data_IF_175379509102
#
_entry.id   IF_175379509102
#
_cell.length_a   1.000
_cell.length_b   1.000
_cell.length_c   1.000
_cell.angle_alpha   90.00
_cell.angle_beta   90.00
_cell.angle_gamma   90.00
#
_symmetry.space_group_name_H-M   'P 1'
#
loop_
_entity.id
_entity.type
_entity.pdbx_description
1 polymer ?
#
# COMPACT_ATOMS: atom_id res chain seq x y z
N UNK A 1 -9.06 -13.91 -0.59
CA UNK A 1 -7.95 -15.00 -1.40
C UNK A 1 -7.06 -15.51 -0.94
N UNK A 2 -6.35 -16.51 -0.30
CA UNK A 2 -4.76 -17.12 -0.31
C UNK A 2 -4.24 -16.81 -1.47
N UNK A 3 -3.09 -16.24 -1.22
CA UNK A 3 -1.95 -15.83 -1.96
C UNK A 3 -1.80 -17.45 -2.53
N UNK A 4 -2.16 -17.20 -3.57
CA UNK A 4 -1.98 -19.44 -3.74
C UNK A 4 -0.77 -19.57 -4.20
N UNK A 5 -0.09 -20.87 -3.34
CA UNK A 5 1.05 -21.34 -3.15
C UNK A 5 1.58 -21.58 -4.74
N UNK A 6 0.49 -21.81 -5.41
CA UNK A 6 1.17 -22.50 -7.14
C UNK A 6 2.08 -20.67 -7.49
N UNK A 7 2.95 -21.06 -8.00
CA UNK A 7 4.10 -20.69 -9.27
C UNK A 7 3.93 -19.17 -10.11
N UNK A 8 2.74 -18.70 -9.67
CA UNK A 8 2.48 -17.78 -11.08
C UNK A 8 3.24 -16.34 -10.29
N UNK A 9 3.26 -15.66 -11.61
CA UNK A 9 3.77 -14.40 -10.91
C UNK A 9 2.96 -12.88 -10.27
N UNK A 10 3.43 -12.72 -9.74
CA UNK A 10 2.32 -11.78 -8.78
C UNK A 10 2.34 -10.34 -9.45
N UNK A 11 0.64 -10.33 -9.99
CA UNK A 11 -0.04 -9.64 -11.03
C UNK A 11 -0.31 -8.02 -10.47
N UNK A 12 0.55 -7.26 -10.81
CA UNK A 12 -0.14 -5.78 -10.58
C UNK A 12 -0.43 -4.95 -11.28
N UNK A 13 -1.52 -4.02 -11.25
CA UNK A 13 -2.15 -2.54 -12.17
C UNK A 13 -1.18 -2.24 -11.40
N UNK A 14 -0.59 -1.06 -12.55
CA UNK A 14 -0.14 0.38 -11.92
C UNK A 14 -1.14 1.41 -12.74
N UNK A 15 -1.41 2.21 -11.68
CA UNK A 15 -2.36 3.40 -12.19
C UNK A 15 -1.26 4.78 -12.87
N UNK A 16 -0.97 4.70 -13.64
CA UNK A 16 -0.37 5.95 -14.33
C UNK A 16 -0.47 6.30 -15.50
N UNK A 17 -0.36 7.58 -16.27
CA UNK A 17 -0.43 7.94 -17.10
C UNK A 17 0.80 9.42 -17.40
N UNK A 18 0.93 9.69 -18.62
CA UNK A 18 2.07 10.36 -19.09
C UNK A 18 1.48 11.38 -18.69
N UNK A 19 0.57 12.35 -18.38
CA UNK A 19 0.47 13.46 -17.51
C UNK A 19 0.73 13.38 -16.25
N UNK A 20 0.57 12.16 -15.70
CA UNK A 20 1.09 11.90 -13.98
C UNK A 20 1.83 12.79 -13.38
N UNK A 21 2.58 13.12 -14.07
CA UNK A 21 4.13 14.25 -13.60
C UNK A 21 5.32 13.31 -12.41
N UNK A 22 5.24 11.79 -12.40
CA UNK A 22 6.11 11.03 -11.84
C UNK A 22 5.75 9.57 -12.23
N UNK A 23 7.05 8.81 -11.72
CA UNK A 23 6.88 7.19 -12.24
C UNK A 23 6.88 6.39 -11.12
N UNK A 24 7.01 7.36 -9.79
CA UNK A 24 6.58 6.74 -8.82
C UNK A 24 5.88 4.84 -8.40
N UNK A 25 4.84 5.36 -8.74
CA UNK A 25 4.31 3.71 -9.19
C UNK A 25 4.66 2.62 -9.99
N UNK A 26 5.44 2.92 -11.24
CA UNK A 26 6.28 2.17 -12.14
C UNK A 26 7.90 1.83 -11.47
N UNK A 27 8.38 2.88 -10.82
CA UNK A 27 9.65 2.44 -10.42
C UNK A 27 8.83 1.26 -8.93
N UNK A 28 7.99 1.67 -8.13
CA UNK A 28 7.82 0.73 -7.57
C UNK A 28 7.71 -0.63 -7.97
N UNK A 29 6.89 -0.56 -9.22
CA UNK A 29 6.91 -2.16 -9.57
C UNK A 29 8.36 -2.69 -9.78
N UNK A 30 9.09 -2.07 -10.76
CA UNK A 30 10.22 -2.24 -10.44
C UNK A 30 10.99 -2.87 -9.50
N UNK A 31 10.32 -2.45 -8.64
CA UNK A 31 11.36 -2.20 -6.95
C UNK A 31 10.94 -3.95 -6.40
N UNK A 32 9.48 -3.98 -6.50
CA UNK A 32 8.80 -5.66 -6.43
C UNK A 32 9.71 -6.30 -7.45
N UNK A 33 9.50 -6.31 -8.64
CA UNK A 33 10.26 -6.75 -9.40
C UNK A 33 11.65 -7.56 -9.55
N UNK A 34 12.28 -7.04 -9.10
CA UNK A 34 13.62 -7.61 -7.97
C UNK A 34 13.78 -8.52 -7.00
N UNK A 35 12.62 -8.33 -6.25
CA UNK A 35 12.03 -9.59 -5.37
C UNK A 35 11.32 -10.65 -5.63
N UNK A 36 10.44 -10.46 -6.31
CA UNK A 36 9.81 -11.59 -6.52
C UNK A 36 9.55 -11.68 -8.20
N UNK A 37 8.93 -12.51 -9.08
CA UNK A 37 8.44 -12.85 -10.38
C UNK A 37 7.52 -11.91 -10.34
N UNK A 38 7.16 -10.76 -11.33
CA UNK A 38 6.02 -9.99 -11.35
C UNK A 38 5.50 -10.03 -12.87
N UNK A 39 3.64 -9.89 -13.16
CA UNK A 39 3.32 -9.43 -14.16
C UNK A 39 2.25 -8.09 -14.43
N UNK A 40 2.94 -6.86 -14.76
CA UNK A 40 2.69 -5.91 -14.98
C UNK A 40 2.08 -5.35 -15.94
N UNK A 41 0.69 -4.72 -15.73
CA UNK A 41 -0.13 -4.13 -16.25
C UNK A 41 -0.55 -2.39 -16.00
N UNK A 42 -0.37 -1.89 -16.86
CA UNK A 42 -0.61 -0.38 -16.51
C UNK A 42 -1.82 0.22 -16.98
N UNK A 43 -2.63 0.75 -16.17
CA UNK A 43 -3.96 1.33 -16.85
C UNK A 43 -3.93 2.82 -16.56
N UNK A 44 -4.47 3.57 -17.73
CA UNK A 44 -4.05 5.03 -18.01
C UNK A 44 -5.87 5.32 -18.07
N UNK A 45 -6.30 5.93 -17.21
CA UNK A 45 -7.59 6.56 -16.98
C UNK A 45 -7.87 7.56 -17.12
N UNK A 46 -8.84 8.07 -18.35
CA UNK A 46 -9.45 9.29 -18.44
C UNK A 46 -10.90 9.49 -18.04
N UNK A 47 -10.75 10.28 -17.25
CA UNK A 47 -12.18 10.58 -16.04
C UNK A 47 -12.95 11.40 -17.29
N UNK A 48 -14.36 11.31 -17.38
CA UNK A 48 -14.91 11.90 -18.60
C UNK A 48 -15.02 13.11 -17.36
N UNK A 49 -15.12 14.50 -17.81
CA UNK A 49 -15.32 15.72 -17.11
C UNK A 49 -17.25 16.09 -17.51
N UNK A 50 -17.69 15.32 -17.94
CA UNK A 50 -19.51 15.90 -18.23
C UNK A 50 -20.07 14.37 -18.69
N UNK A 51 -21.27 14.51 -18.42
CA UNK A 51 -22.18 13.26 -18.53
C UNK A 51 -22.07 12.77 -20.17
N UNK A 52 -22.44 11.36 -20.39
CA UNK A 52 -22.20 10.87 -21.78
C UNK A 52 -22.89 10.96 -22.34
N UNK A 53 -24.14 12.27 -22.44
CA UNK A 53 -25.23 12.41 -23.66
C UNK A 53 -23.92 13.23 -24.58
N UNK A 54 -23.28 14.04 -23.96
CA UNK A 54 -21.96 15.00 -24.87
C UNK A 54 -21.02 14.07 -25.62
N UNK A 55 -21.00 12.50 -25.11
CA UNK A 55 -19.69 12.08 -25.83
C UNK A 55 -20.28 11.42 -26.78
N UNK A 56 -21.90 11.25 -26.90
CA UNK A 56 -22.57 10.41 -27.53
C UNK A 56 -22.68 11.50 -28.97
N UNK A 57 -22.66 12.98 -28.62
CA UNK A 57 -22.54 13.69 -29.74
C UNK A 57 -21.47 13.78 -30.33
N UNK A 58 -20.38 13.57 -30.17
CA UNK A 58 -19.14 13.32 -30.75
C UNK A 58 -19.18 11.88 -31.63
N UNK A 59 -19.51 11.00 -31.60
CA UNK A 59 -19.71 9.67 -32.04
C UNK A 59 -18.28 9.66 -32.86
N UNK A 60 -18.09 8.68 -33.98
CA UNK A 60 -16.94 8.79 -34.62
C UNK A 60 -15.49 9.31 -34.15
N UNK A 61 -15.75 10.83 -34.10
CA UNK A 61 -14.40 11.66 -33.79
C UNK A 61 -14.07 11.33 -32.57
N UNK A 62 -15.00 10.93 -31.39
CA UNK A 62 -14.22 10.47 -30.22
C UNK A 62 -13.63 9.44 -30.43
N UNK A 63 -14.40 8.27 -30.91
CA UNK A 63 -13.27 7.23 -31.09
C UNK A 63 -12.43 7.12 -31.87
N UNK A 64 -12.26 7.78 -32.87
CA UNK A 64 -11.17 8.06 -33.81
C UNK A 64 -9.48 9.05 -32.52
N UNK A 65 -10.22 9.74 -32.03
CA UNK A 65 -9.27 10.67 -31.21
C UNK A 65 -8.68 9.48 -29.91
N UNK A 66 -9.61 8.60 -29.26
CA UNK A 66 -9.64 7.73 -28.36
C UNK A 66 -8.75 7.25 -28.67
N UNK A 67 -8.31 6.23 -29.93
CA UNK A 67 -7.58 4.99 -30.32
C UNK A 67 -6.47 5.74 -30.51
N UNK A 68 -6.29 6.51 -30.90
CA UNK A 68 -4.81 7.60 -31.06
C UNK A 68 -4.23 7.72 -29.84
N UNK A 69 -5.25 8.07 -28.71
CA UNK A 69 -4.26 8.77 -26.98
C UNK A 69 -4.56 7.11 -26.83
N UNK A 70 -4.81 6.10 -26.63
CA UNK A 70 -4.54 4.68 -26.92
C UNK A 70 -2.75 4.32 -27.19
N UNK A 71 -2.85 4.71 -28.43
CA UNK A 71 -1.45 4.07 -29.22
C UNK A 71 -0.63 5.43 -28.30
N UNK A 72 -0.82 6.30 -28.39
CA UNK A 72 0.70 7.67 -27.60
C UNK A 72 0.59 6.67 -26.42
N UNK A 73 -0.44 6.82 -25.68
CA UNK A 73 -0.34 6.37 -23.83
C UNK A 73 0.58 4.96 -24.13
N UNK A 74 0.12 3.81 -24.76
CA UNK A 74 0.74 2.39 -24.98
C UNK A 74 2.72 2.56 -25.11
N UNK A 75 2.67 3.80 -26.10
CA UNK A 75 4.16 3.85 -26.60
C UNK A 75 4.76 4.53 -24.90
N UNK A 76 3.94 5.49 -24.37
CA UNK A 76 4.83 5.70 -23.44
C UNK A 76 5.08 4.99 -22.43
N UNK A 77 4.24 4.37 -21.91
CA UNK A 77 4.24 2.96 -20.76
C UNK A 77 5.34 2.02 -20.90
N UNK A 78 5.40 1.25 -22.11
CA UNK A 78 6.37 0.67 -23.18
C UNK A 78 7.69 1.66 -22.88
N UNK A 79 8.34 2.54 -23.00
CA UNK A 79 9.30 3.94 -22.77
C UNK A 79 8.91 3.58 -20.96
N UNK A 80 8.29 4.07 -20.49
CA UNK A 80 8.82 4.02 -19.24
C UNK A 80 9.20 3.03 -18.69
N UNK A 81 8.03 1.47 -18.69
CA UNK A 81 8.38 0.28 -18.14
C UNK A 81 9.98 -0.19 -18.59
N UNK A 82 10.43 0.44 -19.63
CA UNK A 82 11.83 -0.02 -20.62
C UNK A 82 12.86 0.80 -19.52
N UNK A 83 12.40 2.03 -18.94
CA UNK A 83 13.35 3.03 -18.42
C UNK A 83 13.34 2.51 -16.77
N UNK A 84 12.43 2.27 -16.20
CA UNK A 84 12.50 1.57 -14.86
C UNK A 84 12.85 0.16 -15.01
N UNK A 85 13.48 -0.68 -15.97
CA UNK A 85 14.15 -1.67 -15.84
C UNK A 85 13.17 -2.85 -15.71
N UNK A 86 11.96 -3.29 -15.94
CA UNK A 86 10.96 -4.55 -16.06
C UNK A 86 11.25 -4.76 -17.12
N UNK A 87 11.58 -6.29 -17.11
CA UNK A 87 12.18 -7.11 -18.51
C UNK A 87 10.72 -6.79 -18.97
N UNK A 88 10.54 -7.17 -20.67
CA UNK A 88 9.63 -7.53 -21.39
C UNK A 88 9.01 -9.01 -20.64
N UNK A 89 9.57 -10.05 -20.42
CA UNK A 89 8.70 -10.80 -19.90
C UNK A 89 7.99 -10.78 -18.87
N UNK A 90 8.31 -9.81 -18.10
CA UNK A 90 7.28 -9.86 -17.25
C UNK A 90 5.92 -8.33 -17.19
N UNK A 91 6.04 -8.21 -18.63
CA UNK A 91 4.66 -7.43 -19.09
C UNK A 91 3.55 -8.20 -19.06
N UNK A 92 2.54 -7.56 -19.21
CA UNK A 92 1.16 -8.62 -19.47
C UNK A 92 1.34 -8.27 -20.73
N UNK A 93 0.07 -9.28 -21.83
CA UNK A 93 0.64 -9.13 -23.20
C UNK A 93 -0.40 -8.16 -23.54
N UNK A 94 -1.23 -7.48 -22.40
CA UNK A 94 -2.35 -6.13 -22.76
C UNK A 94 -1.40 -5.35 -21.63
N UNK A 95 -0.13 -5.10 -21.47
CA UNK A 95 0.39 -4.61 -20.65
C UNK A 95 -0.05 -2.66 -20.21
N UNK A 96 -0.90 -2.34 -21.33
CA UNK A 96 -1.68 -0.82 -21.32
C UNK A 96 -2.29 -0.74 -21.94
N UNK A 97 -3.02 -0.76 -20.89
CA UNK A 97 -4.79 -0.22 -20.88
C UNK A 97 -5.10 1.27 -20.77
N UNK A 98 -5.97 1.91 -21.61
CA UNK A 98 -6.87 3.08 -21.95
C UNK A 98 -8.19 2.92 -21.52
N UNK A 99 -8.87 3.14 -20.24
CA UNK A 99 -10.37 3.29 -19.93
C UNK A 99 -10.61 4.55 -20.06
N UNK A 100 -12.13 5.15 -19.75
CA UNK A 100 -12.61 6.31 -19.90
C UNK A 100 -14.02 5.68 -19.44
N UNK A 101 -14.19 6.85 -18.38
CA UNK A 101 -15.49 6.62 -17.34
C UNK A 101 -15.76 7.55 -16.46
N UNK A 102 -16.69 7.39 -15.68
CA UNK A 102 -16.80 8.43 -14.77
C UNK A 102 -16.17 8.70 -13.84
N UNK A 103 -15.23 7.64 -13.18
CA UNK A 103 -14.67 7.92 -12.06
C UNK A 103 -13.31 6.81 -11.71
N UNK A 104 -11.91 7.09 -11.98
CA UNK A 104 -10.89 6.65 -11.81
C UNK A 104 -10.93 5.16 -10.95
N UNK A 105 -11.18 5.36 -9.69
CA UNK A 105 -10.94 4.40 -8.92
C UNK A 105 -12.24 3.10 -9.27
N UNK A 106 -13.54 3.35 -9.72
CA UNK A 106 -14.31 2.29 -10.91
C UNK A 106 -13.79 1.41 -11.81
N UNK A 107 -12.80 2.24 -12.64
CA UNK A 107 -12.24 1.97 -13.83
C UNK A 107 -11.16 1.20 -13.11
N UNK A 108 -10.01 1.53 -12.07
CA UNK A 108 -9.28 0.44 -11.47
C UNK A 108 -10.00 -0.45 -10.80
N UNK A 109 -10.46 -0.52 -10.31
CA UNK A 109 -11.08 -1.71 -9.81
C UNK A 109 -11.85 -2.88 -10.63
N UNK A 110 -12.35 -2.13 -12.19
CA UNK A 110 -12.93 -3.50 -13.04
C UNK A 110 -11.44 -3.51 -13.73
N UNK A 111 -10.56 -2.96 -14.00
CA UNK A 111 -8.73 -3.28 -14.65
C UNK A 111 -8.13 -4.52 -13.82
N UNK A 112 -8.56 -3.98 -12.44
CA UNK A 112 -7.78 -4.85 -11.18
C UNK A 112 -9.09 -6.49 -11.36
N UNK A 113 -10.05 -6.72 -11.45
CA UNK A 113 -10.97 -7.85 -11.27
C UNK A 113 -10.66 -8.50 -13.03
N UNK A 114 -10.46 -7.74 -14.21
CA UNK A 114 -10.69 -8.03 -15.42
C UNK A 114 -8.92 -8.24 -15.30
N UNK A 115 -7.95 -8.15 -15.10
CA UNK A 115 -6.17 -8.49 -15.09
C UNK A 115 -6.43 -9.72 -13.36
N UNK A 116 -7.16 -9.65 -12.79
CA UNK A 116 -7.24 -10.54 -11.84
C UNK A 116 -5.59 -10.33 -10.84
N UNK A 117 -6.02 -9.02 -11.04
CA UNK A 117 -4.86 -8.50 -10.00
C UNK A 117 -4.90 -8.87 -8.44
N UNK A 118 -3.03 -8.40 -7.88
CA UNK A 118 -3.30 -9.44 -6.49
C UNK A 118 -2.68 -7.96 -6.05
N UNK A 119 -2.40 -6.86 -6.93
CA UNK A 119 -2.24 -5.52 -5.97
C UNK A 119 -2.55 -4.09 -7.18
N UNK A 120 -3.33 -2.84 -6.42
CA UNK A 120 -3.17 -1.85 -7.28
C UNK A 120 -2.13 -1.51 -6.61
N UNK A 121 -1.10 -0.52 -8.14
CA UNK A 121 -0.11 0.53 -7.16
C UNK A 121 -0.48 1.81 -8.12
N UNK A 122 -0.34 2.94 -6.55
CA UNK A 122 -0.86 4.19 -6.84
C UNK A 122 0.31 4.84 -6.51
N UNK A 123 0.51 6.09 -7.52
CA UNK A 123 1.32 7.25 -7.21
C UNK A 123 0.71 8.42 -5.83
N UNK A 124 1.89 9.03 -5.87
CA UNK A 124 1.43 9.94 -4.44
C UNK A 124 0.55 11.36 -5.22
N UNK A 125 -0.22 12.28 -4.29
CA UNK A 125 -0.40 13.22 -4.99
C UNK A 125 0.96 14.04 -5.12
N UNK A 126 0.60 15.01 -6.14
CA UNK A 126 1.91 16.13 -6.91
C UNK A 126 2.20 16.95 -6.02
N UNK A 127 1.14 17.45 -4.65
CA UNK A 127 1.49 18.84 -3.42
C UNK A 127 2.12 17.25 -2.37
N UNK A 128 2.24 16.24 -2.51
CA UNK A 128 3.00 15.49 -1.48
C UNK A 128 4.56 15.96 -1.43
N UNK A 129 5.09 16.07 -0.01
CA UNK A 129 6.76 16.22 0.47
C UNK A 129 7.12 15.10 -0.33
N UNK A 130 8.58 15.28 -0.48
CA UNK A 130 9.48 14.55 -0.97
C UNK A 130 9.80 13.38 0.26
N UNK A 131 9.86 12.01 -0.21
CA UNK A 131 9.96 10.97 0.51
C UNK A 131 8.99 10.69 1.41
N UNK A 132 7.25 11.37 0.93
CA UNK A 132 6.04 11.26 1.69
C UNK A 132 4.94 10.68 0.93
N UNK A 133 4.07 10.26 1.30
CA UNK A 133 2.99 9.84 0.45
C UNK A 133 1.63 10.76 0.69
N UNK A 134 1.02 11.59 0.37
CA UNK A 134 0.14 12.31 0.52
C UNK A 134 -1.63 11.42 -0.58
N UNK A 135 -2.30 11.13 0.20
CA UNK A 135 -3.68 10.28 -0.34
C UNK A 135 -4.34 11.59 -1.40
N UNK A 136 -4.53 11.24 -2.38
CA UNK A 136 -5.48 11.96 -3.33
C UNK A 136 -7.13 11.30 -3.28
N UNK A 137 -7.70 12.10 -3.97
CA UNK A 137 -9.18 11.42 -3.98
C UNK A 137 -9.51 9.97 -4.66
N UNK A 138 -8.68 8.97 -5.23
CA UNK A 138 -8.54 8.15 -6.00
C UNK A 138 -7.77 7.31 -4.93
N UNK A 139 -6.81 6.95 -4.23
CA UNK A 139 -6.00 6.40 -3.56
C UNK A 139 -7.10 6.36 -2.26
N UNK A 140 -7.45 7.74 -1.13
CA UNK A 140 -8.50 7.43 -0.27
C UNK A 140 -9.88 6.86 -0.81
N UNK A 141 -10.36 6.98 -1.79
CA UNK A 141 -11.80 6.06 -2.47
C UNK A 141 -11.35 4.85 -2.32
N UNK A 142 -9.98 4.12 -3.06
CA UNK A 142 -9.49 2.47 -3.25
C UNK A 142 -8.79 2.11 -1.92
N UNK A 143 -8.57 2.55 -0.49
CA UNK A 143 -8.26 2.68 0.57
C UNK A 143 -9.37 2.00 1.56
N UNK A 144 -10.39 2.62 0.82
CA UNK A 144 -12.04 2.58 1.57
C UNK A 144 -13.07 1.32 0.77
N UNK A 145 -12.43 0.80 -0.49
CA UNK A 145 -13.73 0.33 -1.20
C UNK A 145 -12.84 -0.76 -1.74
N UNK A 146 -11.72 -0.91 -2.10
CA UNK A 146 -11.03 -1.61 -3.15
C UNK A 146 -11.08 -3.17 -2.29
N UNK A 147 -11.49 -4.05 -2.73
CA UNK A 147 -11.82 -5.51 -2.75
C UNK A 147 -10.34 -6.48 -3.00
N UNK A 148 -9.04 -5.39 -3.67
CA UNK A 148 -7.42 -6.09 -2.97
C UNK A 148 -6.29 -5.30 -2.92
N UNK A 149 -5.18 -5.85 -2.32
CA UNK A 149 -4.23 -4.56 -1.63
C UNK A 149 -4.13 -3.19 -3.00
N UNK A 150 -3.67 -2.28 -1.82
CA UNK A 150 -3.43 -1.24 -2.91
C UNK A 150 -2.37 -0.69 -2.10
N UNK A 151 -1.15 -0.87 -3.24
CA UNK A 151 -0.15 -0.25 -3.05
C UNK A 151 0.47 1.25 -3.32
N UNK A 152 0.90 1.75 -2.14
CA UNK A 152 1.18 3.68 -2.15
C UNK A 152 2.61 3.56 -2.33
N UNK A 153 2.53 4.55 -3.20
CA UNK A 153 4.35 4.81 -3.37
C UNK A 153 5.05 6.23 -2.56
N UNK A 154 5.80 6.65 -2.14
CA UNK A 154 6.06 7.73 -1.76
C UNK A 154 6.39 8.92 -2.92
N UNK A 155 6.04 9.96 -2.54
CA UNK A 155 6.84 10.83 -3.51
C UNK A 155 8.38 10.87 -3.40
N UNK A 156 9.02 10.13 -4.90
CA UNK A 156 10.61 10.08 -4.93
C UNK A 156 11.32 9.48 -3.96
N UNK A 157 10.46 8.48 -3.47
CA UNK A 157 10.76 7.29 -2.26
C UNK A 157 12.75 7.13 -3.29
N UNK A 158 13.46 6.71 -1.76
CA UNK A 158 14.13 6.08 -2.23
C UNK A 158 14.71 4.58 -1.66
N UNK A 159 14.71 3.72 -3.07
CA UNK A 159 14.68 2.39 -3.05
C UNK A 159 15.40 1.91 -3.29
N UNK A 160 16.05 0.35 -2.53
CA UNK A 160 17.32 -0.47 -2.46
C UNK A 160 17.26 -1.16 -4.24
N UNK A 161 18.55 -0.53 -4.45
CA UNK A 161 18.82 -1.62 -5.84
C UNK A 161 18.72 -3.34 -5.69
N UNK A 162 18.55 -3.58 -4.50
CA UNK A 162 18.27 -5.21 -4.16
C UNK A 162 16.85 -5.71 -3.88
N UNK A 163 16.09 -4.76 -3.99
CA UNK A 163 14.65 -4.90 -3.97
C UNK A 163 14.01 -4.84 -2.42
N UNK A 164 13.01 -5.79 -2.16
CA UNK A 164 12.80 -5.79 -0.36
C UNK A 164 13.28 -6.74 0.14
N UNK A 165 13.73 -5.77 1.39
CA UNK A 165 14.88 -6.50 1.92
C UNK A 165 14.49 -6.67 3.51
N UNK A 166 13.39 -6.28 3.67
CA UNK A 166 12.76 -6.36 5.08
C UNK A 166 11.53 -5.92 4.68
N UNK A 167 10.21 -6.80 5.50
CA UNK A 167 9.16 -6.46 5.74
C UNK A 167 8.36 -5.88 7.01
N UNK A 168 7.82 -4.79 7.03
CA UNK A 168 7.34 -4.54 8.41
C UNK A 168 5.89 -4.61 8.50
N UNK A 169 5.14 -4.98 9.71
CA UNK A 169 3.84 -4.75 9.68
C UNK A 169 3.44 -3.89 10.86
N UNK A 170 2.53 -2.50 10.36
CA UNK A 170 2.23 -2.16 11.24
C UNK A 170 0.80 -2.62 12.26
N UNK A 171 0.96 -2.87 13.89
CA UNK A 171 0.20 -3.29 13.77
C UNK A 171 -0.59 -2.22 15.42
N UNK A 172 -1.87 -1.82 14.80
CA UNK A 172 -2.47 -0.49 15.04
C UNK A 172 -3.53 -1.52 16.31
N UNK A 173 -3.81 -0.21 17.29
CA UNK A 173 -4.24 -0.39 18.67
C UNK A 173 -5.67 -0.92 18.64
N UNK A 174 -6.83 -0.77 17.35
CA UNK A 174 -7.78 -0.76 17.32
C UNK A 174 -8.52 -2.64 16.86
N UNK A 175 -7.23 -3.01 16.23
CA UNK A 175 -6.73 -4.29 15.95
C UNK A 175 -6.61 -4.79 17.21
N UNK A 176 -8.15 -6.07 17.42
CA UNK A 176 -7.67 -7.50 18.55
C UNK A 176 -6.72 -7.91 17.88
N UNK A 177 -6.06 -8.80 18.51
CA UNK A 177 -4.62 -9.52 18.40
C UNK A 177 -5.54 -10.69 17.52
N UNK A 178 -6.29 -10.96 18.19
CA UNK A 178 -6.70 -12.79 17.69
C UNK A 178 -7.34 -13.02 16.40
N UNK A 179 -7.40 -11.21 15.42
CA UNK A 179 -7.72 -12.03 14.13
C UNK A 179 -6.99 -10.69 13.03
N UNK A 180 -5.50 -10.44 12.88
CA UNK A 180 -5.17 -9.95 12.39
C UNK A 180 -4.73 -10.32 11.12
N UNK A 181 -5.87 -11.22 10.01
CA UNK A 181 -5.68 -11.73 8.68
C UNK A 181 -4.71 -10.88 7.88
N UNK A 182 -4.25 -9.48 7.70
CA UNK A 182 -3.60 -8.67 7.14
C UNK A 182 -1.73 -9.19 7.81
N UNK A 183 -1.90 -9.38 9.18
CA UNK A 183 -0.56 -9.75 9.84
C UNK A 183 0.11 -11.32 9.39
N UNK A 184 -0.91 -11.76 9.01
CA UNK A 184 -0.91 -13.48 8.43
C UNK A 184 -0.39 -13.37 6.71
N UNK A 185 -0.93 -12.46 5.99
CA UNK A 185 -0.64 -11.84 5.11
C UNK A 185 0.84 -11.29 4.40
N UNK A 186 0.90 -11.12 5.23
CA UNK A 186 2.41 -9.99 5.36
C UNK A 186 3.52 -10.95 5.83
N UNK A 187 2.78 -11.76 6.79
CA UNK A 187 4.07 -12.85 7.24
C UNK A 187 4.63 -14.03 5.99
N UNK A 188 3.16 -14.37 5.25
CA UNK A 188 3.20 -15.42 4.01
C UNK A 188 4.21 -14.58 3.09
N UNK A 189 4.22 -13.10 2.60
CA UNK A 189 4.96 -12.68 1.78
C UNK A 189 6.16 -12.66 1.89
N UNK A 190 6.51 -12.29 3.41
CA UNK A 190 8.00 -12.04 4.22
C UNK A 190 8.63 -13.64 4.06
N UNK A 191 7.78 -14.52 4.13
CA UNK A 191 8.47 -16.31 3.99
C UNK A 191 8.59 -16.26 2.98
N UNK A 192 7.47 -16.09 1.50
CA UNK A 192 7.86 -16.02 0.21
C UNK A 192 8.74 -15.35 -0.40
N UNK A 193 9.19 -14.19 -0.26
CA UNK A 193 10.30 -13.40 -0.32
C UNK A 193 11.41 -13.42 0.59
N UNK A 194 12.00 -14.54 1.34
CA UNK A 194 12.80 -14.90 1.98
C UNK A 194 13.13 -13.26 2.51
N UNK A 195 12.40 -12.67 3.25
CA UNK A 195 12.66 -11.68 3.85
C UNK A 195 12.31 -11.77 5.73
N UNK A 196 13.22 -10.62 6.81
CA UNK A 196 12.38 -10.78 7.90
C UNK A 196 11.19 -10.26 7.73
N UNK A 197 10.69 -10.35 8.50
CA UNK A 197 9.30 -9.45 9.15
C UNK A 197 9.54 -8.36 10.52
N UNK A 198 9.90 -7.52 10.43
CA UNK A 198 9.50 -6.64 11.67
C UNK A 198 7.98 -6.37 12.10
N UNK A 199 7.33 -6.79 13.06
CA UNK A 199 6.20 -6.36 13.72
C UNK A 199 6.23 -5.25 14.36
N UNK A 200 5.29 -4.25 14.42
CA UNK A 200 5.63 -2.82 14.84
C UNK A 200 4.26 -2.14 15.59
N UNK A 201 4.89 -1.61 16.88
CA UNK A 201 3.10 -0.83 17.43
C UNK A 201 3.93 0.36 17.04
N UNK A 202 3.03 1.03 16.92
CA UNK A 202 3.47 2.61 16.95
C UNK A 202 1.92 3.29 18.40
N UNK A 203 3.04 4.55 18.87
CA UNK A 203 2.50 5.41 19.91
C UNK A 203 2.68 7.36 19.41
N UNK A 204 1.67 7.64 18.68
CA UNK A 204 1.77 9.08 18.51
C UNK A 204 1.77 9.99 19.95
N UNK A 205 1.25 9.58 21.20
CA UNK A 205 1.27 10.37 22.64
C UNK A 205 2.53 10.59 23.08
N UNK A 206 3.73 9.97 22.48
CA UNK A 206 4.77 9.98 23.26
C UNK A 206 4.66 8.95 24.45
N UNK A 207 6.21 9.32 24.78
CA UNK A 207 6.17 7.95 26.58
C UNK A 207 5.66 9.39 27.37
N UNK A 208 5.58 10.68 27.54
CA UNK A 208 5.40 11.26 28.37
C UNK A 208 4.48 12.67 27.68
N UNK A 209 3.46 12.72 28.03
CA UNK A 209 2.87 14.30 27.82
C UNK A 209 3.57 14.57 29.17
N UNK A 210 4.11 15.93 29.74
CA UNK A 210 4.01 16.69 30.50
C UNK A 210 2.60 16.89 30.74
N UNK A 211 2.61 16.46 31.96
CA UNK A 211 1.24 16.74 32.77
C UNK A 211 1.02 18.12 33.04
N UNK A 212 0.20 18.59 32.77
CA UNK A 212 -0.42 20.29 32.72
C UNK A 212 -0.41 20.27 34.76
N UNK A 213 -0.67 19.14 35.26
CA UNK A 213 -0.17 19.12 36.81
C UNK A 213 0.92 18.37 37.40
N UNK A 214 1.16 18.46 37.97
CA UNK A 214 2.81 17.99 38.45
C UNK A 214 2.89 16.69 39.04
N UNK A 215 1.83 16.09 39.00
CA UNK A 215 1.65 14.02 38.94
C UNK A 215 2.62 13.47 37.69
N UNK A 216 4.08 13.43 38.04
CA UNK A 216 5.07 13.04 37.21
C UNK A 216 4.86 11.43 37.24
N UNK A 217 4.55 11.10 38.68
CA UNK A 217 4.30 9.70 38.84
C UNK A 217 3.26 9.18 38.27
N UNK A 218 2.19 9.38 37.75
CA UNK A 218 0.67 8.73 37.15
C UNK A 218 1.29 8.84 35.70
N UNK A 219 1.92 10.04 35.47
CA UNK A 219 1.92 9.77 33.68
C UNK A 219 3.26 8.72 33.72
N UNK A 220 4.18 8.61 34.54
CA UNK A 220 5.12 7.63 34.42
C UNK A 220 4.63 6.03 34.33
N UNK A 221 3.80 5.95 35.33
CA UNK A 221 3.20 4.57 35.61
C UNK A 221 2.14 4.24 33.93
N UNK A 222 1.42 5.41 33.75
CA UNK A 222 0.36 5.23 32.35
C UNK A 222 1.28 4.68 31.52
N UNK A 223 2.56 5.56 31.31
CA UNK A 223 3.30 4.73 30.34
C UNK A 223 3.89 3.62 29.94
N UNK A 224 4.42 3.10 31.59
CA UNK A 224 4.94 1.86 31.69
C UNK A 224 3.78 0.74 31.54
N UNK A 225 2.60 1.17 32.10
CA UNK A 225 1.07 -0.26 31.82
C UNK A 225 1.10 -0.18 30.26
N UNK A 226 1.31 1.32 29.48
CA UNK A 226 1.21 1.04 27.95
C UNK A 226 2.11 0.50 26.91
N UNK A 227 3.18 0.70 27.70
CA UNK A 227 4.54 -0.45 26.91
C UNK A 227 4.55 -1.59 27.44
N UNK A 228 3.86 -1.83 28.31
CA UNK A 228 3.97 -3.41 28.78
C UNK A 228 2.92 -4.13 27.64
N UNK A 229 1.41 -3.63 28.21
CA UNK A 229 0.83 -3.68 27.28
C UNK A 229 0.87 -4.17 25.77
N UNK A 230 1.50 -3.11 25.24
CA UNK A 230 2.06 -3.05 23.77
C UNK A 230 3.11 -4.38 23.57
N UNK A 231 4.35 -4.31 24.45
CA UNK A 231 5.32 -5.52 24.47
C UNK A 231 4.05 -7.05 24.19
N UNK A 232 3.47 -7.50 25.48
CA UNK A 232 2.42 -8.09 25.38
C UNK A 232 1.45 -8.52 23.91
N UNK A 233 0.87 -7.37 22.75
CA UNK A 233 0.95 -7.57 22.42
C UNK A 233 1.72 -8.07 20.78
N UNK A 234 2.88 -7.50 20.50
CA UNK A 234 4.21 -8.20 20.30
C UNK A 234 4.39 -9.59 20.32
N UNK A 235 4.43 -9.69 21.61
CA UNK A 235 5.01 -10.94 21.58
C UNK A 235 3.42 -12.08 21.23
N UNK A 236 2.05 -11.88 21.39
CA UNK A 236 1.41 -12.83 21.02
C UNK A 236 1.52 -12.65 19.66
N UNK A 237 1.42 -11.27 18.70
CA UNK A 237 1.70 -11.20 17.34
C UNK A 237 3.08 -12.46 16.73
N UNK A 238 3.90 -12.22 17.50
CA UNK A 238 5.20 -13.10 17.09
C UNK A 238 5.05 -14.48 17.33
N UNK A 239 4.53 -14.90 18.24
CA UNK A 239 3.82 -16.04 18.36
C UNK A 239 3.22 -16.67 17.47
N UNK A 240 1.75 -16.16 17.02
CA UNK A 240 1.11 -16.41 16.12
C UNK A 240 1.49 -16.96 14.72
N UNK A 241 2.49 -15.74 14.25
CA UNK A 241 3.33 -15.64 13.55
C UNK A 241 4.31 -16.90 12.75
N UNK A 242 4.59 -17.37 14.10
CA UNK A 242 5.89 -18.09 14.37
C UNK A 242 5.31 -19.75 14.22
N UNK A 243 3.84 -19.86 14.63
CA UNK A 243 3.51 -21.39 14.98
C UNK A 243 3.05 -21.83 13.25
N UNK A 244 2.82 -20.49 12.27
CA UNK A 244 2.55 -20.78 11.06
C UNK A 244 3.71 -20.48 10.30
N UNK A 245 4.83 -19.81 10.31
CA UNK A 245 5.81 -19.41 9.75
C UNK A 245 7.20 -19.93 10.89
N UNK A 246 7.64 -20.82 10.96
CA UNK A 246 9.00 -21.37 12.07
C UNK A 246 10.39 -21.28 11.61
N UNK A 247 10.33 -21.04 9.95
CA UNK A 247 11.48 -20.56 9.60
C UNK A 247 11.82 -19.04 9.57
N UNK A 248 10.76 -18.57 9.40
CA UNK A 248 10.69 -16.76 8.99
C UNK A 248 11.32 -16.18 10.06
N UNK A 249 12.46 -14.96 9.97
CA UNK A 249 12.87 -14.37 10.89
C UNK A 249 11.87 -13.03 11.78
N UNK A 250 11.62 -13.06 12.61
CA UNK A 250 10.67 -12.21 13.69
C UNK A 250 11.36 -11.03 14.05
N UNK A 251 11.52 -9.79 13.85
CA UNK A 251 11.51 -9.01 14.99
C UNK A 251 10.43 -7.97 15.41
N UNK A 252 10.58 -8.07 16.61
CA UNK A 252 9.23 -6.60 17.31
C UNK A 252 9.85 -5.11 17.53
N UNK A 253 9.51 -4.63 17.16
CA UNK A 253 10.22 -3.45 17.78
C UNK A 253 8.47 -2.19 18.59
N UNK A 254 8.89 -0.79 19.07
CA UNK A 254 7.70 -0.06 19.57
C UNK A 254 8.51 0.99 18.79
N UNK A 255 7.94 1.82 17.87
CA UNK A 255 8.04 3.44 17.28
C UNK A 255 7.00 4.40 18.32
N UNK A 256 7.89 5.26 19.13
CA UNK A 256 6.94 6.45 19.88
C UNK A 256 7.66 7.59 19.90
N UNK A 257 6.84 8.43 19.84
CA UNK A 257 7.01 9.59 19.62
C UNK A 257 5.97 10.63 20.31
N UNK A 258 6.21 12.05 20.09
CA UNK A 258 5.59 13.08 20.16
C UNK A 258 4.75 13.23 18.89
N UNK A 259 3.65 13.15 18.87
CA UNK A 259 3.14 13.15 17.25
C UNK A 259 3.44 11.63 16.27
N UNK A 260 2.67 11.25 15.19
CA UNK A 260 3.03 10.19 14.49
C UNK A 260 4.37 10.32 13.67
N UNK A 261 4.61 12.04 13.51
CA UNK A 261 5.93 11.42 12.44
C UNK A 261 7.54 11.53 13.49
N UNK A 262 7.44 11.91 14.82
CA UNK A 262 8.23 11.29 16.03
C UNK A 262 7.92 9.91 15.70
N UNK A 263 7.03 9.17 16.04
CA UNK A 263 7.04 7.98 16.28
C UNK A 263 7.78 7.06 15.25
N UNK A 264 7.30 7.65 13.49
CA UNK A 264 7.77 6.91 12.55
C UNK A 264 9.33 6.89 13.09
N UNK A 265 9.85 8.19 13.07
CA UNK A 265 11.29 8.63 13.00
C UNK A 265 12.19 8.21 14.16
N UNK A 266 11.75 7.68 15.07
CA UNK A 266 12.17 6.98 16.10
C UNK A 266 12.76 5.79 15.44
N UNK A 267 12.22 4.69 14.40
CA UNK A 267 12.89 3.50 14.19
C UNK A 267 13.83 4.01 13.14
N UNK A 268 14.05 3.08 12.63
CA UNK A 268 15.75 2.78 11.78
C UNK A 268 15.40 2.54 10.72
N UNK A 269 15.00 2.91 9.38
CA UNK A 269 14.82 2.54 8.33
C UNK A 269 15.14 2.32 7.05
N UNK A 270 15.26 1.58 6.30
CA UNK A 270 16.44 1.14 5.34
C UNK A 270 15.71 1.35 3.71
N UNK A 271 16.10 1.49 3.06
CA UNK A 271 15.91 1.42 1.25
C UNK A 271 15.76 0.61 0.99
N UNK A 272 15.07 -0.83 1.66
CA UNK A 272 14.39 -2.19 0.91
C UNK A 272 13.45 -2.24 2.11
N UNK A 273 12.63 -1.78 2.77
CA UNK A 273 12.11 -1.70 3.88
C UNK A 273 10.28 -1.25 3.02
N UNK A 274 9.49 -2.45 3.42
CA UNK A 274 8.46 -2.57 2.69
C UNK A 274 7.57 -2.29 4.06
N UNK A 275 6.17 -1.53 4.38
CA UNK A 275 5.23 -1.44 5.34
C UNK A 275 4.20 -1.92 5.24
N UNK A 276 3.49 -3.13 5.63
CA UNK A 276 2.08 -3.57 5.59
C UNK A 276 1.30 -2.74 6.43
N UNK A 277 0.00 -2.43 6.23
CA UNK A 277 -1.08 -2.23 6.75
C UNK A 277 -2.64 -3.25 7.13
N UNK A 278 -2.70 -3.34 7.69
CA UNK A 278 -4.32 -4.17 7.67
C UNK A 278 -5.51 -2.89 7.60
N UNK A 279 -6.57 -3.28 7.18
CA UNK A 279 -7.81 -2.11 7.36
C UNK A 279 -8.85 -3.18 8.33
N UNK A 280 -9.47 -2.22 9.42
CA UNK A 280 -10.13 -2.92 10.15
C UNK A 280 -11.78 -3.17 9.52
N UNK A 281 -12.18 -3.96 9.92
CA UNK A 281 -14.17 -3.68 10.02
C UNK A 281 -14.45 -2.88 10.07
N UNK A 282 -15.28 -1.52 10.07
CA UNK A 282 -16.08 -0.89 11.08
C UNK A 282 -17.63 -1.10 10.91
N UNK A 283 -18.04 -1.96 11.83
CA UNK A 283 -19.43 -2.24 12.18
C UNK A 283 -20.29 -2.90 11.12
N UNK A 284 -21.25 -2.85 11.30
CA UNK A 284 -22.35 -3.53 10.80
C UNK A 284 -22.70 -2.83 8.78
N UNK A 285 -22.00 -2.06 9.20
CA UNK A 285 -21.95 -0.96 7.63
C UNK A 285 -21.12 -1.04 6.64
N UNK A 286 -21.27 -2.29 5.66
CA UNK A 286 -20.34 -2.91 4.94
C UNK A 286 -18.63 -2.03 4.50
N UNK A 287 -18.34 -1.10 4.99
CA UNK A 287 -17.17 -0.12 4.64
C UNK A 287 -15.98 -0.81 5.38
N UNK A 288 -14.82 -1.18 4.75
CA UNK A 288 -13.57 -1.24 4.65
C UNK A 288 -13.05 -0.33 4.70
N UNK A 289 -12.82 0.03 6.46
CA UNK A 289 -12.06 1.54 7.19
C UNK A 289 -11.03 0.83 6.94
N UNK A 290 -9.62 1.77 6.77
CA UNK A 290 -8.24 1.72 7.20
C UNK A 290 -8.93 2.75 8.38
N UNK A 291 -8.44 2.02 9.58
CA UNK A 291 -8.64 2.86 11.12
C UNK A 291 -8.35 3.75 10.69
N UNK A 292 -8.64 4.91 11.73
CA UNK A 292 -8.30 6.19 11.47
C UNK A 292 -6.86 6.71 12.13
N UNK A 293 -6.05 6.01 12.76
CA UNK A 293 -4.76 5.52 13.01
C UNK A 293 -4.18 5.48 11.80
N UNK A 294 -4.64 4.06 11.21
CA UNK A 294 -3.72 4.12 10.03
C UNK A 294 -3.92 5.34 8.93
N UNK A 295 -4.76 6.27 8.61
CA UNK A 295 -4.69 7.35 7.72
C UNK A 295 -4.02 8.40 8.63
N UNK A 296 -3.90 8.22 9.74
CA UNK A 296 -2.84 9.45 10.21
C UNK A 296 -1.57 9.03 10.14
N UNK A 297 -0.62 7.87 10.37
CA UNK A 297 0.36 7.25 10.21
C UNK A 297 0.75 7.51 8.41
N UNK A 298 -0.09 6.98 7.85
CA UNK A 298 0.28 6.97 6.24
C UNK A 298 1.50 8.26 5.81
N UNK A 299 0.99 9.80 5.98
CA UNK A 299 1.68 10.90 6.12
C UNK A 299 2.93 10.82 6.09
N UNK A 300 3.22 10.30 6.96
CA UNK A 300 4.21 10.02 8.10
C UNK A 300 5.42 8.96 7.19
N UNK A 301 4.90 8.19 6.92
CA UNK A 301 5.64 6.84 6.15
C UNK A 301 6.94 7.37 5.19
N UNK A 302 7.57 7.42 5.21
CA UNK A 302 8.86 7.37 3.80
C UNK A 302 9.32 6.16 3.22
N UNK A 303 8.47 4.96 3.37
CA UNK A 303 8.93 4.11 2.72
C UNK A 303 7.78 3.39 1.71
N UNK A 304 7.64 2.57 1.04
CA UNK A 304 6.60 2.56 0.14
C UNK A 304 5.67 1.27 1.34
N UNK A 305 4.34 1.42 0.53
CA UNK A 305 3.14 1.05 1.82
C UNK A 305 2.60 -0.30 0.72
N UNK A 306 1.93 -1.22 1.57
CA UNK A 306 0.49 -1.97 1.39
C UNK A 306 -0.33 -1.73 2.07
N UNK A 307 -1.69 -1.64 1.54
CA UNK A 307 -2.63 -1.60 2.66
C UNK A 307 -3.39 -3.13 2.03
N UNK A 308 -3.98 -3.42 2.88
CA UNK A 308 -4.96 -4.91 3.22
C UNK A 308 -6.09 -4.55 3.33
N UNK A 309 -7.34 -5.05 2.10
CA UNK A 309 -8.66 -5.10 2.58
C UNK A 309 -9.18 -5.81 3.79
N UNK A 310 -9.54 -5.72 4.57
CA UNK A 310 -10.61 -6.53 5.55
C UNK A 310 -11.44 -7.51 4.98
N UNK A 311 -11.01 -8.93 4.96
CA UNK A 311 -11.33 -9.43 4.64
C UNK A 311 -12.99 -9.61 5.56
N UNK A 312 -14.05 -10.06 5.01
CA UNK A 312 -15.08 -10.33 5.56
C UNK A 312 -14.51 -11.86 5.50
N UNK A 313 -15.16 -12.35 7.24
CA UNK A 313 -15.32 -13.60 8.01
C UNK A 313 -16.40 -13.77 7.46
N UNK A 314 -16.77 -14.54 6.61
CA UNK A 314 -18.05 -15.68 6.31
C UNK A 314 -18.49 -16.84 7.33
#
# INVERSE_FOLDING_TARGET
>A
MPLNSDKRAYRILISWTPASGGTEPIEYAAWLARTTPVEVRVLSAFVQPWHEVSMQKLGGKYNKWFAQEAKACKQAVKNTLRAAGIPREQWDKEYSVLMDGPSKPQLLTQAAEEFDADLVLLGPNQGAAKGRFLAGSTADSLLHYSPIPVGLSPRAAKLSKHGVTRLNFALTEEQGIDDVPALIDAAFLASTWNVPLRIIVFSSHGLVNAPINDNLDVALELTSQWREHSLGRLDIARERVGERFPDLEIRTEIGSGKGWRAAVDSLKWKKGDLICLGSSPMGALERVFIGWRATELLPHLSVPIIVWPSRKTS
#
